data_IF_827895528655
#
_entry.id   IF_827895528655
#
_cell.length_a   1.000
_cell.length_b   1.000
_cell.length_c   1.000
_cell.angle_alpha   90.00
_cell.angle_beta   90.00
_cell.angle_gamma   90.00
#
_symmetry.space_group_name_H-M   'P 1'
#
loop_
_entity.id
_entity.type
_entity.pdbx_description
1 polymer ?
#
# COMPACT_ATOMS: atom_id res chain seq x y z
N UNK A 1 -18.61 -38.95 -65.65
CA UNK A 1 -17.27 -38.20 -64.93
C UNK A 1 -17.20 -38.68 -63.23
N UNK A 2 -16.09 -39.31 -63.27
CA UNK A 2 -16.11 -39.64 -61.51
C UNK A 2 -15.15 -38.26 -60.84
N UNK A 3 -16.11 -38.69 -59.31
CA UNK A 3 -15.06 -38.73 -58.54
C UNK A 3 -15.25 -39.40 -56.91
N UNK A 4 -14.79 -40.32 -56.59
CA UNK A 4 -15.04 -41.12 -55.02
C UNK A 4 -14.14 -40.25 -54.05
N UNK A 5 -14.96 -40.86 -53.04
CA UNK A 5 -14.58 -41.04 -51.61
C UNK A 5 -13.71 -39.11 -50.87
N UNK A 6 -14.31 -39.08 -49.83
CA UNK A 6 -13.32 -39.66 -48.56
C UNK A 6 -14.17 -40.07 -47.48
N UNK A 7 -13.91 -40.88 -46.30
CA UNK A 7 -14.45 -40.77 -44.94
C UNK A 7 -13.54 -40.12 -43.79
N UNK A 8 -14.49 -39.81 -43.17
CA UNK A 8 -14.64 -39.70 -41.76
C UNK A 8 -13.33 -39.24 -40.84
N UNK A 9 -13.04 -39.17 -39.39
CA UNK A 9 -13.76 -38.39 -38.82
C UNK A 9 -13.10 -37.75 -37.49
N UNK A 10 -13.00 -36.73 -37.06
CA UNK A 10 -11.98 -36.03 -35.75
C UNK A 10 -12.58 -35.45 -35.10
N UNK A 11 -13.43 -35.76 -34.02
CA UNK A 11 -12.42 -34.83 -32.55
C UNK A 11 -11.98 -34.05 -32.37
N UNK A 12 -12.50 -33.44 -31.60
CA UNK A 12 -12.08 -32.21 -30.46
C UNK A 12 -11.53 -31.05 -31.02
N UNK A 13 -11.98 -29.94 -30.85
CA UNK A 13 -11.41 -28.84 -30.52
C UNK A 13 -12.84 -27.82 -29.72
N UNK A 14 -13.27 -27.91 -28.84
CA UNK A 14 -13.88 -27.58 -28.05
C UNK A 14 -13.59 -26.45 -27.26
N UNK A 15 -11.69 -26.44 -27.43
CA UNK A 15 -11.03 -26.06 -26.09
C UNK A 15 -9.96 -24.50 -26.66
N UNK A 16 -10.58 -24.38 -27.71
CA UNK A 16 -9.90 -23.35 -28.42
C UNK A 16 -10.12 -21.90 -27.74
N UNK A 17 -11.12 -21.83 -26.93
CA UNK A 17 -11.43 -21.00 -26.25
C UNK A 17 -11.13 -20.65 -24.95
N UNK A 18 -10.29 -22.20 -24.37
CA UNK A 18 -9.13 -21.56 -22.75
C UNK A 18 -7.89 -21.52 -22.93
N UNK A 19 -7.44 -21.14 -23.89
CA UNK A 19 -6.38 -20.49 -24.51
C UNK A 19 -6.11 -19.26 -24.15
N UNK A 20 -7.17 -18.22 -24.19
CA UNK A 20 -7.22 -17.10 -24.75
C UNK A 20 -7.00 -16.10 -22.93
N UNK A 21 -7.29 -16.83 -22.04
CA UNK A 21 -7.14 -16.70 -20.68
C UNK A 21 -5.53 -16.75 -20.21
N UNK A 22 -4.51 -17.50 -20.37
CA UNK A 22 -3.80 -17.84 -19.87
C UNK A 22 -2.51 -17.57 -20.47
N UNK A 23 -2.69 -16.65 -21.81
CA UNK A 23 -1.87 -16.00 -22.26
C UNK A 23 -1.61 -13.83 -21.63
N UNK A 24 -2.36 -14.24 -20.71
CA UNK A 24 -2.04 -12.43 -20.25
C UNK A 24 -1.72 -12.43 -19.05
N UNK A 25 -1.49 -13.58 -17.98
CA UNK A 25 -0.83 -13.54 -16.74
C UNK A 25 0.68 -13.56 -16.40
N UNK A 26 1.22 -13.95 -17.83
CA UNK A 26 2.83 -14.12 -17.66
C UNK A 26 3.56 -12.66 -17.79
N UNK A 27 2.64 -11.97 -18.58
CA UNK A 27 3.73 -10.40 -18.67
C UNK A 27 2.56 -8.98 -17.94
N UNK A 28 1.76 -9.57 -17.38
CA UNK A 28 1.18 -8.35 -16.18
C UNK A 28 1.37 -8.72 -14.44
N UNK A 29 2.65 -9.93 -14.59
CA UNK A 29 3.16 -10.11 -13.50
C UNK A 29 4.35 -9.56 -13.31
N UNK A 30 4.65 -8.87 -15.13
CA UNK A 30 5.79 -8.02 -14.58
C UNK A 30 5.56 -6.75 -13.96
N UNK A 31 6.02 -6.33 -13.03
CA UNK A 31 6.20 -5.65 -12.11
C UNK A 31 5.56 -3.90 -11.97
N UNK A 32 4.10 -4.17 -12.21
CA UNK A 32 3.90 -2.92 -12.22
C UNK A 32 3.59 -2.90 -10.74
N UNK A 33 4.61 -1.84 -10.01
CA UNK A 33 5.22 -0.91 -9.03
C UNK A 33 3.54 -0.51 -8.68
N UNK A 34 2.71 -0.93 -7.59
CA UNK A 34 1.56 0.24 -7.52
C UNK A 34 1.79 0.42 -5.96
N UNK A 35 1.04 1.46 -6.50
CA UNK A 35 0.97 2.73 -4.71
C UNK A 35 0.63 1.30 -3.76
N UNK A 36 -0.24 -0.07 -3.43
CA UNK A 36 -0.43 -1.15 -2.27
C UNK A 36 1.01 -1.45 -2.31
N UNK A 37 1.69 -2.02 -3.44
CA UNK A 37 2.64 -2.57 -3.35
C UNK A 37 4.10 -1.97 -2.75
N UNK A 38 4.37 -0.91 -2.63
CA UNK A 38 5.14 -0.07 -2.09
C UNK A 38 4.93 0.56 -0.91
N UNK A 39 3.46 0.53 -0.61
CA UNK A 39 3.08 0.71 0.80
C UNK A 39 3.20 -0.19 1.59
N UNK A 40 2.63 -1.95 1.13
CA UNK A 40 3.11 -2.64 1.51
C UNK A 40 4.59 -3.56 2.25
N UNK A 41 5.39 -2.54 0.99
CA UNK A 41 6.92 -3.16 1.99
C UNK A 41 7.18 -2.37 2.99
N UNK A 42 6.87 -0.59 2.56
CA UNK A 42 7.31 0.06 3.63
C UNK A 42 6.59 -0.05 5.20
N UNK A 43 5.34 -1.05 5.08
CA UNK A 43 5.12 -1.16 6.39
C UNK A 43 5.33 -2.54 6.85
N UNK A 44 6.48 -3.13 5.96
CA UNK A 44 6.91 -4.60 6.84
C UNK A 44 8.20 -3.78 7.49
N UNK A 45 9.05 -3.13 6.28
CA UNK A 45 10.50 -2.17 6.74
C UNK A 45 9.69 -1.36 8.17
N UNK A 46 8.66 -0.78 8.32
CA UNK A 46 8.18 0.09 9.57
C UNK A 46 8.04 -0.63 10.64
N UNK A 47 7.94 -1.93 10.37
CA UNK A 47 7.58 -3.03 11.48
C UNK A 47 8.46 -3.65 12.30
N UNK A 48 9.79 -3.29 10.91
CA UNK A 48 11.10 -4.34 11.45
C UNK A 48 11.95 -2.88 12.23
N UNK A 49 11.41 -2.10 12.51
CA UNK A 49 11.85 -0.68 12.65
C UNK A 49 13.08 0.25 11.77
N UNK A 50 12.94 -0.86 10.54
CA UNK A 50 13.89 0.26 9.29
C UNK A 50 13.50 0.72 8.60
N UNK A 51 13.41 2.23 9.14
CA UNK A 51 12.79 3.45 9.41
C UNK A 51 13.23 4.04 7.90
N UNK A 52 14.28 4.18 7.90
CA UNK A 52 15.04 4.67 6.62
C UNK A 52 14.74 3.90 5.29
N UNK A 53 14.60 3.10 4.98
CA UNK A 53 14.03 1.94 4.19
C UNK A 53 12.16 2.28 4.06
N UNK A 54 11.49 2.43 5.26
CA UNK A 54 10.00 2.74 4.98
C UNK A 54 9.75 3.56 4.87
N UNK A 55 10.63 4.94 4.56
CA UNK A 55 10.54 5.63 3.94
C UNK A 55 11.09 6.01 2.52
N UNK A 56 11.84 5.36 2.11
CA UNK A 56 11.77 5.57 0.76
C UNK A 56 10.50 4.82 0.13
N UNK A 57 9.91 3.78 0.43
CA UNK A 57 9.25 2.79 -0.49
C UNK A 57 7.53 3.77 -0.44
N UNK A 58 7.38 4.72 0.79
CA UNK A 58 6.48 5.92 1.21
C UNK A 58 6.51 6.87 0.26
N UNK A 59 7.91 7.23 -0.18
CA UNK A 59 8.21 8.29 -1.40
C UNK A 59 7.61 7.82 -2.23
N UNK A 60 8.28 5.90 -2.80
CA UNK A 60 7.84 5.50 -3.95
C UNK A 60 5.96 5.87 -4.09
N UNK A 61 5.07 5.31 -2.87
CA UNK A 61 4.02 5.88 -3.25
C UNK A 61 3.49 6.85 -3.14
N UNK A 62 4.22 8.10 -2.80
CA UNK A 62 3.85 9.31 -3.39
C UNK A 62 4.14 10.01 -4.40
N UNK A 63 5.36 9.25 -5.56
CA UNK A 63 5.61 9.27 -6.69
C UNK A 63 4.45 8.70 -7.70
N UNK A 64 4.19 7.78 -7.35
CA UNK A 64 2.58 6.44 -7.97
C UNK A 64 1.69 7.91 -7.76
N UNK A 65 1.26 8.01 -6.75
CA UNK A 65 0.44 8.83 -6.18
C UNK A 65 0.04 10.06 -5.27
N UNK A 66 0.37 11.41 -5.71
CA UNK A 66 0.87 12.48 -5.23
C UNK A 66 -0.15 13.23 -4.56
N UNK A 67 -1.33 13.10 -4.84
CA UNK A 67 -2.91 13.40 -4.16
C UNK A 67 -3.01 12.54 -3.32
N UNK A 68 -2.67 11.16 -2.89
CA UNK A 68 -2.92 10.20 -2.11
C UNK A 68 -2.35 10.59 -0.75
N UNK A 69 -3.18 11.41 0.09
CA UNK A 69 -2.92 11.59 1.56
C UNK A 69 -2.58 10.19 2.78
N UNK A 70 -2.66 8.61 2.09
CA UNK A 70 -2.00 7.79 3.20
C UNK A 70 -0.64 7.15 3.09
N UNK A 71 0.17 7.70 1.65
CA UNK A 71 1.20 7.88 1.16
C UNK A 71 1.95 8.79 2.17
N UNK A 72 1.28 10.21 2.57
CA UNK A 72 1.96 11.20 3.36
C UNK A 72 1.76 10.83 4.23
N UNK A 73 0.52 10.09 5.05
CA UNK A 73 0.25 9.53 6.32
C UNK A 73 1.59 8.74 6.64
N UNK A 74 1.72 7.53 5.83
CA UNK A 74 2.53 6.82 6.70
C UNK A 74 4.03 7.29 6.70
N UNK A 75 4.75 7.74 6.09
CA UNK A 75 5.55 9.01 5.60
C UNK A 75 5.65 9.51 7.05
N UNK A 76 4.84 10.58 7.21
CA UNK A 76 5.29 11.34 8.22
C UNK A 76 5.35 10.58 9.53
N UNK A 77 4.46 9.06 9.68
CA UNK A 77 4.68 8.13 11.02
C UNK A 77 6.09 7.66 11.34
N UNK A 78 6.74 7.08 9.56
CA UNK A 78 8.13 6.41 9.30
C UNK A 78 9.45 7.93 9.65
N UNK A 79 9.28 8.95 9.34
CA UNK A 79 9.76 10.38 10.07
C UNK A 79 9.67 10.35 11.49
N UNK A 80 8.42 10.25 12.28
CA UNK A 80 8.66 10.69 13.36
C UNK A 80 9.42 9.63 14.16
N UNK A 81 9.75 7.95 13.69
CA UNK A 81 9.86 7.30 14.69
C UNK A 81 11.57 6.80 14.20
N UNK A 82 12.24 7.84 13.31
CA UNK A 82 13.29 8.13 12.57
C UNK A 82 13.65 9.18 13.50
N UNK A 83 13.16 10.10 14.46
CA UNK A 83 13.33 11.01 14.81
C UNK A 83 13.93 12.65 14.50
N UNK A 84 12.67 12.51 12.99
CA UNK A 84 12.74 13.63 12.02
C UNK A 84 11.89 14.00 12.04
N UNK A 85 11.49 15.16 13.67
CA UNK A 85 10.13 15.88 13.49
C UNK A 85 9.68 16.86 12.24
N UNK A 86 10.76 17.63 11.85
CA UNK A 86 10.95 18.59 11.10
C UNK A 86 10.04 17.89 9.21
N UNK A 87 10.49 17.10 9.29
CA UNK A 87 10.67 16.21 7.86
C UNK A 87 8.52 15.94 7.81
N UNK A 88 8.56 14.95 9.31
CA UNK A 88 7.32 14.57 9.49
C UNK A 88 6.19 15.40 9.66
N UNK A 89 6.37 16.83 10.47
CA UNK A 89 5.75 18.39 9.95
C UNK A 89 5.03 17.88 8.82
N UNK A 90 6.23 18.61 7.61
CA UNK A 90 6.16 18.48 6.45
C UNK A 90 5.13 17.75 5.79
N UNK A 91 5.30 16.43 5.98
CA UNK A 91 4.68 15.46 5.05
C UNK A 91 3.36 15.54 5.61
N UNK A 92 2.96 15.69 7.09
CA UNK A 92 1.69 15.93 7.63
C UNK A 92 0.69 16.99 6.89
N UNK A 93 1.39 17.91 6.62
CA UNK A 93 0.65 19.62 6.31
C UNK A 93 0.68 18.93 4.41
N UNK A 94 1.49 18.17 3.81
CA UNK A 94 1.26 17.63 2.68
C UNK A 94 -0.25 16.80 2.41
N UNK A 95 -0.11 15.57 3.42
CA UNK A 95 -1.37 14.98 3.57
C UNK A 95 -2.32 15.58 3.76
N UNK A 96 -2.41 16.39 4.36
CA UNK A 96 -3.86 17.32 5.33
C UNK A 96 -4.51 18.33 4.48
N UNK A 97 -3.55 18.97 2.95
CA UNK A 97 -4.17 19.57 1.54
C UNK A 97 -4.92 18.55 0.97
N UNK A 98 -4.50 17.35 0.72
CA UNK A 98 -4.96 16.27 -0.15
C UNK A 98 -6.19 15.62 0.23
N UNK A 99 -6.17 14.91 1.80
CA UNK A 99 -6.64 14.61 2.70
C UNK A 99 -8.06 14.98 2.48
N UNK A 100 -9.21 14.45 2.58
CA UNK A 100 -10.65 14.08 1.99
C UNK A 100 -11.29 13.36 3.54
N UNK A 101 -10.76 12.35 3.98
CA UNK A 101 -11.17 11.64 4.88
C UNK A 101 -10.80 12.14 5.86
N UNK A 102 -12.34 11.93 7.03
CA UNK A 102 -12.33 12.59 8.12
C UNK A 102 -11.34 11.88 9.41
N UNK A 103 -11.48 10.54 9.37
CA UNK A 103 -10.25 9.87 9.96
C UNK A 103 -8.59 10.03 9.77
N UNK A 104 -8.42 9.69 8.49
CA UNK A 104 -7.31 9.91 7.91
C UNK A 104 -6.77 11.59 8.62
N UNK A 105 -7.48 12.61 8.39
CA UNK A 105 -7.44 13.69 8.47
C UNK A 105 -6.73 13.92 9.90
N UNK A 106 -7.94 13.43 11.24
CA UNK A 106 -7.54 13.12 12.63
C UNK A 106 -5.75 12.41 12.90
N UNK A 107 -5.82 11.37 11.92
CA UNK A 107 -4.92 10.81 12.18
C UNK A 107 -3.13 11.54 11.85
N UNK A 108 -3.35 12.20 10.84
CA UNK A 108 -2.20 13.10 10.27
C UNK A 108 -2.23 14.57 11.27
N UNK A 109 -3.31 15.58 12.13
CA UNK A 109 -3.23 16.00 12.92
C UNK A 109 -2.51 15.95 13.93
N UNK A 110 -2.97 14.04 14.15
CA UNK A 110 -2.61 13.89 15.62
C UNK A 110 -0.88 13.70 15.66
N UNK A 111 -0.27 13.09 14.45
CA UNK A 111 1.00 12.64 13.94
C UNK A 111 1.68 14.49 13.79
N UNK A 112 0.83 15.60 13.53
CA UNK A 112 1.51 16.86 13.47
C UNK A 112 1.65 17.37 14.87
N UNK A 113 0.92 17.26 15.76
CA UNK A 113 1.44 17.37 17.09
C UNK A 113 2.23 16.75 17.57
N UNK A 114 2.15 15.69 17.12
CA UNK A 114 3.42 14.45 17.80
C UNK A 114 5.22 15.14 17.44
N UNK A 115 4.68 16.00 16.21
CA UNK A 115 6.10 16.38 15.22
C UNK A 115 6.35 17.91 15.88
N UNK A 116 5.13 18.62 16.36
CA UNK A 116 5.73 19.80 16.54
C UNK A 116 5.65 20.57 18.43
N UNK A 117 5.11 19.37 19.06
CA UNK A 117 5.09 19.47 20.89
C UNK A 117 5.79 18.41 20.84
N UNK A 118 7.20 19.06 21.98
CA UNK A 118 7.16 17.74 22.75
C UNK A 118 6.74 17.23 23.97
N UNK A 119 4.95 17.42 24.29
CA UNK A 119 4.43 16.91 24.76
C UNK A 119 3.29 15.98 24.49
N UNK A 120 2.91 14.84 24.89
CA UNK A 120 1.94 14.01 24.93
C UNK A 120 1.05 14.88 24.44
N UNK A 121 0.20 14.49 22.86
CA UNK A 121 -1.06 15.44 22.90
C UNK A 121 -2.25 14.73 23.55
N UNK A 122 -2.85 15.80 23.69
CA UNK A 122 -4.37 15.79 25.00
C UNK A 122 -5.40 14.95 24.39
N UNK A 123 -5.32 14.72 23.03
CA UNK A 123 -6.28 14.23 22.06
C UNK A 123 -5.96 12.43 22.42
N UNK A 124 -5.55 12.03 22.86
CA UNK A 124 -5.06 10.28 22.88
C UNK A 124 -6.48 9.66 23.39
N UNK A 125 -7.30 10.57 23.94
CA UNK A 125 -8.65 9.98 25.00
C UNK A 125 -9.80 9.73 23.85
N UNK A 126 -10.10 10.20 23.10
CA UNK A 126 -10.85 10.81 21.48
C UNK A 126 -10.74 9.37 20.77
N UNK A 127 -9.40 8.95 20.30
CA UNK A 127 -9.04 8.12 19.21
C UNK A 127 -8.76 7.32 20.00
N UNK A 128 -9.71 6.06 19.98
CA UNK A 128 -9.79 4.90 19.78
C UNK A 128 -9.22 4.41 18.53
N UNK A 129 -8.23 4.77 18.21
CA UNK A 129 -7.22 4.04 16.84
C UNK A 129 -6.30 3.19 17.59
N UNK A 130 -7.56 2.42 18.11
CA UNK A 130 -6.18 0.90 17.95
C UNK A 130 -6.42 -0.09 16.76
N UNK A 131 -5.43 0.81 16.08
CA UNK A 131 -5.28 0.40 14.17
C UNK A 131 -4.06 -0.12 14.19
N UNK A 132 -2.53 0.38 14.61
CA UNK A 132 -1.55 -0.32 13.97
C UNK A 132 -0.56 -0.79 15.27
N UNK A 133 -1.27 -1.29 16.45
CA UNK A 133 -0.80 -1.84 17.50
C UNK A 133 -1.44 -3.43 17.58
N UNK A 134 -2.33 -4.07 16.91
CA UNK A 134 -2.38 -5.37 16.82
C UNK A 134 -2.06 -5.91 15.79
N UNK A 135 -0.47 -6.53 16.71
CA UNK A 135 -0.27 -7.96 16.02
C UNK A 135 -1.64 -8.74 16.59
N UNK A 136 -2.03 -9.71 15.62
CA UNK A 136 -2.90 -10.48 15.69
C UNK A 136 -2.64 -11.49 16.26
N UNK A 137 -3.13 -11.95 17.65
CA UNK A 137 -2.06 -12.97 18.70
C UNK A 137 -2.53 -14.34 18.33
N UNK A 138 -2.53 -14.65 17.40
CA UNK A 138 -2.46 -15.86 16.85
C UNK A 138 -0.82 -15.89 17.01
N UNK A 139 0.23 -15.07 16.44
CA UNK A 139 1.63 -15.33 15.87
C UNK A 139 2.40 -14.69 17.66
N UNK A 140 1.83 -15.12 18.44
CA UNK A 140 2.58 -14.81 19.84
C UNK A 140 2.95 -16.19 20.34
N UNK A 141 2.62 -16.75 20.54
CA UNK A 141 2.87 -18.06 21.16
C UNK A 141 3.09 -19.48 20.34
N UNK A 142 4.16 -19.29 19.14
CA UNK A 142 4.80 -20.38 18.26
C UNK A 142 6.66 -20.19 18.68
#
# INVERSE_FOLDING_TARGET
>A
MSWKSYKKPGHQDVNRQRNLKHWNNGLQDKLTMSFQHFKDIGNEHFKKGEYDLAIEQYRKCISLEPTNAVGYSNLAMAYLKNRCPDEAKTACEMGLSYCKDTKLRQKLQYRLELATTNKRPKTLQQLEIREVERIPPELASL
#
